data_IF_415576114639
#
_entry.id   IF_415576114639
#
_cell.length_a   1.000
_cell.length_b   1.000
_cell.length_c   1.000
_cell.angle_alpha   90.00
_cell.angle_beta   90.00
_cell.angle_gamma   90.00
#
_symmetry.space_group_name_H-M   'P 1'
#
loop_
_entity.id
_entity.type
_entity.pdbx_description
1 polymer ?
#
# COMPACT_ATOMS: atom_id res chain seq x y z
N UNK A 1 -0.96 46.73 -7.18
CA UNK A 1 -1.54 45.37 -7.03
C UNK A 1 -0.16 44.66 -6.59
N UNK A 2 -0.01 44.25 -5.44
CA UNK A 2 1.31 42.73 -5.45
C UNK A 2 0.03 41.59 -5.49
N UNK A 3 0.48 39.97 -6.34
CA UNK A 3 0.03 39.69 -6.29
C UNK A 3 -0.04 38.52 -5.12
N UNK A 4 -0.93 38.15 -4.36
CA UNK A 4 -1.51 37.09 -2.74
C UNK A 4 -0.75 35.61 -3.49
N UNK A 5 0.65 35.58 -2.83
CA UNK A 5 0.85 34.15 -2.74
C UNK A 5 0.58 33.82 -1.88
N UNK A 6 -0.14 33.05 -1.27
CA UNK A 6 -0.84 32.17 -0.15
C UNK A 6 0.83 31.74 0.12
N UNK A 7 1.50 32.07 0.59
CA UNK A 7 2.78 31.16 1.38
C UNK A 7 2.05 30.26 1.57
N UNK A 8 2.46 28.76 1.22
CA UNK A 8 2.33 27.60 2.06
C UNK A 8 2.86 27.55 3.61
N UNK A 9 2.25 27.63 4.44
CA UNK A 9 2.83 27.87 5.80
C UNK A 9 3.84 26.25 6.07
N UNK A 10 3.53 25.36 5.34
CA UNK A 10 3.61 23.60 5.53
C UNK A 10 3.68 23.42 4.71
N UNK A 11 4.53 22.96 3.96
CA UNK A 11 5.10 21.72 2.91
C UNK A 11 5.19 20.28 3.19
N UNK A 12 4.56 19.37 3.22
CA UNK A 12 5.01 18.18 3.34
C UNK A 12 5.23 17.23 2.13
N UNK A 13 6.43 17.00 1.84
CA UNK A 13 6.71 15.96 0.72
C UNK A 13 7.04 14.33 1.70
N UNK A 14 6.36 13.51 0.88
CA UNK A 14 6.56 12.17 1.31
C UNK A 14 6.93 11.43 0.43
N UNK A 15 8.03 10.14 1.22
CA UNK A 15 8.73 9.26 -0.16
C UNK A 15 8.24 8.13 0.86
N UNK A 16 8.18 6.90 -0.35
CA UNK A 16 7.85 5.36 -0.08
C UNK A 16 8.58 4.63 -0.92
N UNK A 17 9.36 3.76 0.12
CA UNK A 17 10.92 2.60 -1.00
C UNK A 17 10.00 1.20 -0.47
N UNK A 18 9.79 0.80 -1.92
CA UNK A 18 9.15 -0.99 -1.46
C UNK A 18 10.32 -1.84 -2.08
N UNK A 19 11.06 -2.42 -0.76
CA UNK A 19 12.30 -3.60 -1.07
C UNK A 19 12.03 -4.96 -0.66
N UNK A 20 12.27 -6.31 -1.24
CA UNK A 20 12.37 -7.39 -1.29
C UNK A 20 13.65 -7.35 0.06
N UNK A 21 12.85 -7.83 1.33
CA UNK A 21 13.51 -8.38 2.75
C UNK A 21 14.57 -9.37 2.36
N UNK A 22 15.93 -8.57 2.61
CA UNK A 22 17.04 -9.02 2.42
C UNK A 22 17.48 -10.21 3.01
N UNK A 23 16.43 -10.92 3.82
CA UNK A 23 16.75 -12.55 4.41
C UNK A 23 15.57 -13.56 4.25
N UNK A 24 14.47 -12.75 3.53
CA UNK A 24 12.98 -13.02 3.39
C UNK A 24 12.83 -13.52 1.93
N UNK A 25 12.29 -14.12 1.00
CA UNK A 25 12.19 -13.76 -0.20
C UNK A 25 10.30 -13.42 -0.56
N UNK A 26 9.74 -13.42 0.84
CA UNK A 26 8.21 -13.82 0.58
C UNK A 26 7.81 -12.52 1.47
N UNK A 27 8.79 -11.53 1.82
CA UNK A 27 8.71 -10.09 2.63
C UNK A 27 8.81 -8.97 1.65
N UNK A 28 8.07 -8.19 1.92
CA UNK A 28 8.72 -6.69 1.51
C UNK A 28 8.81 -5.78 2.25
N UNK A 29 10.38 -4.80 2.01
CA UNK A 29 10.34 -3.77 3.02
C UNK A 29 9.63 -2.59 2.65
N UNK A 30 8.48 -1.78 3.39
CA UNK A 30 8.52 -0.78 3.36
C UNK A 30 8.78 0.27 4.51
N UNK A 31 9.86 1.40 3.49
CA UNK A 31 10.56 2.37 4.37
C UNK A 31 9.40 3.65 3.96
N UNK A 32 9.32 4.33 5.13
CA UNK A 32 8.63 5.54 4.79
C UNK A 32 9.16 6.80 5.56
N UNK A 33 8.88 8.45 4.52
CA UNK A 33 10.01 9.07 5.27
C UNK A 33 8.81 10.21 4.42
N UNK A 34 8.80 11.20 5.49
CA UNK A 34 8.25 12.64 5.62
C UNK A 34 9.16 13.82 5.86
N UNK A 35 9.45 14.79 4.77
CA UNK A 35 9.92 15.88 4.93
C UNK A 35 8.92 16.97 5.44
N UNK A 36 8.89 17.68 6.48
CA UNK A 36 8.24 18.51 6.75
C UNK A 36 8.73 20.35 6.88
N UNK A 37 8.37 20.48 5.57
CA UNK A 37 9.28 22.26 5.37
C UNK A 37 8.26 23.51 6.06
N UNK A 38 8.62 24.00 7.03
CA UNK A 38 7.35 25.17 7.49
C UNK A 38 8.10 26.41 7.14
N UNK A 39 7.27 27.63 6.62
CA UNK A 39 7.78 29.01 5.83
C UNK A 39 6.98 29.54 6.84
N UNK A 40 7.89 30.74 7.56
CA UNK A 40 7.46 32.09 8.40
C UNK A 40 7.31 31.32 9.68
N UNK A 41 6.79 31.01 9.90
CA UNK A 41 7.13 30.49 11.79
C UNK A 41 8.29 29.08 12.33
N UNK A 42 8.28 29.09 13.52
CA UNK A 42 8.89 27.69 14.34
C UNK A 42 7.73 27.15 14.51
N UNK A 43 7.90 25.64 14.10
CA UNK A 43 7.41 24.30 14.09
C UNK A 43 7.49 24.27 15.86
N UNK A 44 6.55 24.04 16.43
CA UNK A 44 6.29 24.31 17.82
C UNK A 44 6.27 23.07 18.47
N UNK A 45 6.79 22.28 19.64
CA UNK A 45 7.00 20.65 19.78
C UNK A 45 5.38 20.34 19.31
N UNK A 46 4.43 20.67 19.85
CA UNK A 46 2.74 20.65 19.62
C UNK A 46 3.01 20.61 18.12
N UNK A 47 3.00 21.23 17.35
CA UNK A 47 2.64 20.69 15.88
C UNK A 47 3.55 19.74 15.27
N UNK A 48 4.92 19.34 15.70
CA UNK A 48 5.52 18.43 15.40
C UNK A 48 5.41 17.15 15.90
N UNK A 49 4.64 16.77 17.06
CA UNK A 49 3.80 15.59 17.52
C UNK A 49 2.38 15.60 16.77
N UNK A 50 2.13 16.52 16.62
CA UNK A 50 0.13 16.45 15.64
C UNK A 50 1.01 15.70 14.17
N UNK A 51 2.15 16.20 13.19
CA UNK A 51 2.01 15.74 11.96
C UNK A 51 2.95 14.16 11.92
N UNK A 52 3.66 14.25 13.17
CA UNK A 52 4.49 13.24 13.84
C UNK A 52 3.24 11.91 13.49
N UNK A 53 2.04 12.29 14.78
CA UNK A 53 1.09 11.40 14.60
C UNK A 53 0.09 11.04 13.41
N UNK A 54 0.15 12.05 12.70
CA UNK A 54 -0.95 12.30 11.03
C UNK A 54 -0.19 11.10 10.50
N UNK A 55 1.03 11.70 10.03
CA UNK A 55 2.12 10.55 8.83
C UNK A 55 1.56 8.86 9.41
N UNK A 56 2.01 8.97 10.63
CA UNK A 56 2.05 7.59 11.35
C UNK A 56 1.01 7.01 11.41
N UNK A 57 0.06 8.22 11.66
CA UNK A 57 -1.66 7.02 11.43
C UNK A 57 -1.46 6.77 10.01
N UNK A 58 -1.65 7.01 8.80
CA UNK A 58 -1.37 7.11 7.53
C UNK A 58 -0.78 5.84 7.16
N UNK A 59 0.54 6.23 7.69
CA UNK A 59 1.91 4.93 7.18
C UNK A 59 1.21 3.68 7.49
N UNK A 60 0.43 3.63 8.70
CA UNK A 60 -0.52 2.36 9.00
C UNK A 60 -1.25 1.68 8.60
N UNK A 61 -2.67 3.39 7.38
CA UNK A 61 -3.57 3.00 7.24
C UNK A 61 -2.98 2.41 5.94
N UNK A 62 -2.08 3.03 5.21
CA UNK A 62 -1.56 2.75 3.52
C UNK A 62 -1.03 1.10 3.64
N UNK A 63 -0.36 0.60 4.71
CA UNK A 63 0.10 -0.80 4.81
C UNK A 63 -1.27 -1.52 4.82
N UNK A 64 -1.90 -1.55 5.79
CA UNK A 64 -3.31 -1.96 5.96
C UNK A 64 -3.87 -2.06 5.05
N UNK A 65 -4.78 -1.15 3.98
CA UNK A 65 -4.64 -1.14 2.54
C UNK A 65 -4.66 -1.85 1.43
N UNK A 66 -3.03 -1.83 1.78
CA UNK A 66 -2.02 -2.86 0.83
C UNK A 66 -2.29 -4.28 1.30
N UNK A 67 -2.09 -4.50 2.35
CA UNK A 67 -2.01 -6.20 2.77
C UNK A 67 -3.62 -6.46 2.48
N UNK A 68 -4.73 -5.37 2.58
CA UNK A 68 -5.70 -6.22 1.98
C UNK A 68 -5.68 -6.37 0.28
N UNK A 69 -5.68 -5.70 -0.59
CA UNK A 69 -5.15 -5.76 -1.54
C UNK A 69 -4.49 -6.84 -1.96
N UNK A 70 -3.97 -7.08 -1.36
CA UNK A 70 -2.54 -8.35 -1.73
C UNK A 70 -3.19 -9.59 -1.64
N UNK A 71 -4.50 -9.45 -0.37
CA UNK A 71 -5.07 -10.41 -0.05
C UNK A 71 -6.37 -10.97 -0.89
N UNK A 72 -6.73 -9.79 -1.14
CA UNK A 72 -7.84 -9.96 -2.32
C UNK A 72 -7.22 -10.48 -3.54
N UNK A 73 -6.48 -10.07 -4.11
CA UNK A 73 -5.86 -10.76 -5.23
C UNK A 73 -5.49 -12.03 -5.39
N UNK A 74 -4.68 -12.63 -4.36
CA UNK A 74 -4.43 -13.72 -4.26
C UNK A 74 -5.85 -14.68 -4.30
N UNK A 75 -6.79 -14.26 -3.18
CA UNK A 75 -8.12 -15.04 -3.19
C UNK A 75 -8.64 -15.42 -4.71
N UNK A 76 -8.75 -14.58 -5.45
CA UNK A 76 -9.25 -14.05 -6.84
C UNK A 76 -8.72 -14.59 -7.61
N UNK A 77 -6.92 -15.35 -7.78
CA UNK A 77 -5.75 -16.14 -8.58
C UNK A 77 -6.07 -17.88 -8.08
N UNK A 78 -6.72 -17.86 -6.75
CA UNK A 78 -7.01 -19.46 -6.34
C UNK A 78 -8.01 -19.70 -6.74
N UNK A 79 -8.99 -18.81 -6.84
CA UNK A 79 -10.88 -18.64 -7.31
C UNK A 79 -10.07 -19.74 -9.15
N UNK A 80 -9.89 -18.59 -9.86
CA UNK A 80 -9.44 -18.67 -10.86
C UNK A 80 -9.03 -19.94 -11.12
N UNK A 81 -7.80 -20.41 -10.71
CA UNK A 81 -7.29 -21.64 -10.55
C UNK A 81 -8.06 -22.35 -10.66
N UNK A 82 -8.97 -22.94 -9.29
CA UNK A 82 -9.76 -23.73 -8.73
C UNK A 82 -10.76 -23.86 -10.09
N UNK A 83 -11.37 -22.83 -10.68
CA UNK A 83 -12.46 -23.02 -11.61
C UNK A 83 -11.62 -23.67 -13.09
N UNK A 84 -10.43 -23.54 -13.02
CA UNK A 84 -9.79 -23.60 -14.54
C UNK A 84 -9.39 -25.09 -14.25
N UNK A 85 -8.74 -26.00 -13.43
CA UNK A 85 -9.35 -27.23 -12.74
C UNK A 85 -10.46 -27.96 -12.58
N UNK A 86 -11.74 -27.36 -12.52
CA UNK A 86 -13.03 -28.16 -13.08
C UNK A 86 -13.19 -28.31 -14.03
N UNK A 87 -12.93 -26.92 -14.61
CA UNK A 87 -13.23 -27.32 -16.05
C UNK A 87 -12.46 -28.26 -17.16
N UNK A 88 -11.20 -28.73 -16.78
CA UNK A 88 -10.28 -29.46 -17.66
C UNK A 88 -10.53 -31.17 -17.11
N UNK A 89 -11.44 -30.99 -15.84
CA UNK A 89 -11.58 -32.31 -15.20
C UNK A 89 -12.86 -32.99 -15.67
N UNK A 90 -14.02 -32.25 -15.77
CA UNK A 90 -15.46 -32.43 -16.23
C UNK A 90 -15.17 -33.26 -17.71
N UNK A 91 -14.41 -32.74 -18.67
CA UNK A 91 -14.63 -33.44 -19.79
C UNK A 91 -13.63 -34.69 -20.18
N UNK A 92 -12.54 -35.10 -18.37
CA UNK A 92 -12.22 -36.60 -19.05
C UNK A 92 -13.05 -37.32 -18.04
N UNK A 93 -14.18 -37.20 -17.11
CA UNK A 93 -14.98 -38.16 -16.27
C UNK A 93 -15.68 -38.75 -17.35
N UNK A 94 -16.50 -37.69 -18.39
CA UNK A 94 -17.61 -37.88 -19.50
C UNK A 94 -17.02 -39.30 -20.65
N UNK A 95 -15.89 -39.16 -20.63
CA UNK A 95 -14.81 -40.00 -21.54
C UNK A 95 -14.82 -41.10 -21.06
N UNK A 96 -14.75 -41.31 -19.88
CA UNK A 96 -14.56 -42.59 -19.23
C UNK A 96 -15.88 -43.23 -19.12
N UNK A 97 -16.80 -42.65 -18.97
CA UNK A 97 -17.96 -43.31 -18.98
C UNK A 97 -18.85 -44.00 -20.10
N UNK A 98 -18.49 -43.76 -21.84
CA UNK A 98 -18.59 -44.47 -22.60
C UNK A 98 -17.78 -45.44 -22.97
N UNK A 99 -17.63 -46.74 -22.58
CA UNK A 99 -17.00 -47.72 -22.76
C UNK A 99 -18.17 -48.83 -22.31
#
# INVERSE_FOLDING_TARGET
>A
MRPNHIYYLVSVDERLVYKPHPQDSERTVLTQEAIITVKGVSLSSYLEGVMASTISSNASKGREAMEWVIRRLNSEIEEFTATARNTIRTPMAAAVTEK
#
